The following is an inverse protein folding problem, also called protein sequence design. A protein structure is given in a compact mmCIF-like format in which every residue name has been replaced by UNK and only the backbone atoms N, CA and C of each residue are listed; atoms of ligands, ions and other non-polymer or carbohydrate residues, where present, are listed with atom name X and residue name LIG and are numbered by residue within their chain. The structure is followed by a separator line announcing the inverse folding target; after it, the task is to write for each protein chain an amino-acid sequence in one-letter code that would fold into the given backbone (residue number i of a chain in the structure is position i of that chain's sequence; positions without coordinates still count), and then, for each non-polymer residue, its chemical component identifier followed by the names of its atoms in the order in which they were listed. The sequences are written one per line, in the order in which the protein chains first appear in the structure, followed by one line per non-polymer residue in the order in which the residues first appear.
data_IF_845659413937
#
_entry.id   IF_845659413937
#
_cell.length_a   1.000
_cell.length_b   1.000
_cell.length_c   1.000
_cell.angle_alpha   90.00
_cell.angle_beta   90.00
_cell.angle_gamma   90.00
#
_symmetry.space_group_name_H-M   'P 1'
#
loop_
_entity.id
_entity.type
_entity.pdbx_description
1 polymer ?
#
# COMPACT_ATOMS: atom_id res chain seq x y z
N UNK A 1 13.75 -33.99 -14.42
CA UNK A 1 14.13 -32.76 -14.47
C UNK A 1 12.73 -31.84 -14.62
N UNK A 2 11.92 -32.52 -15.49
CA UNK A 2 10.59 -31.85 -16.47
C UNK A 2 10.08 -31.32 -15.01
N UNK A 3 9.68 -32.05 -14.06
CA UNK A 3 8.55 -31.48 -13.02
C UNK A 3 9.09 -30.12 -12.31
N UNK A 4 10.08 -29.46 -12.47
CA UNK A 4 10.42 -27.96 -11.90
C UNK A 4 9.99 -27.46 -13.35
N UNK A 5 10.54 -27.45 -14.27
CA UNK A 5 9.99 -26.79 -15.68
C UNK A 5 8.37 -26.14 -16.10
N UNK A 6 7.36 -27.38 -15.18
CA UNK A 6 6.27 -27.09 -15.55
C UNK A 6 5.94 -26.48 -13.90
N UNK A 7 6.33 -25.90 -12.71
CA UNK A 7 6.17 -25.71 -11.44
C UNK A 7 5.70 -24.02 -11.70
N UNK A 8 4.77 -23.66 -11.50
CA UNK A 8 4.13 -22.44 -11.53
C UNK A 8 4.28 -21.37 -10.70
N UNK A 9 4.93 -21.94 -9.63
CA UNK A 9 5.39 -20.80 -8.41
C UNK A 9 4.04 -20.86 -7.80
N UNK A 10 3.11 -20.60 -7.81
CA UNK A 10 1.59 -20.23 -7.11
C UNK A 10 1.49 -19.98 -5.60
N UNK A 11 2.26 -20.70 -4.73
CA UNK A 11 2.20 -20.83 -3.35
C UNK A 11 2.77 -19.81 -3.33
N UNK A 12 3.92 -19.20 -3.60
CA UNK A 12 4.87 -17.82 -3.10
C UNK A 12 3.94 -16.53 -3.11
N UNK A 13 3.04 -17.00 -4.89
CA UNK A 13 2.36 -15.60 -5.12
C UNK A 13 1.49 -15.48 -4.15
N UNK A 14 0.42 -16.61 -3.93
CA UNK A 14 -0.77 -16.80 -2.89
C UNK A 14 -0.41 -16.23 -1.62
N UNK A 15 0.91 -16.34 -0.77
CA UNK A 15 1.33 -16.02 -0.11
C UNK A 15 1.52 -14.98 0.35
N UNK A 16 1.79 -14.26 -0.92
CA UNK A 16 2.18 -12.45 -1.06
C UNK A 16 1.08 -11.90 -1.13
N UNK A 17 -0.32 -11.85 -1.85
CA UNK A 17 -0.87 -11.63 -2.19
C UNK A 17 -2.08 -11.62 -0.72
N UNK A 18 -1.87 -12.50 0.17
CA UNK A 18 -2.49 -12.66 1.64
C UNK A 18 -1.85 -12.07 2.18
N UNK A 19 -0.52 -11.31 2.25
CA UNK A 19 0.68 -10.56 3.43
C UNK A 19 -0.07 -9.14 2.90
N UNK A 20 0.06 -8.77 1.41
CA UNK A 20 -0.39 -7.46 1.29
C UNK A 20 -1.68 -7.45 1.50
N UNK A 21 -3.10 -8.09 1.22
CA UNK A 21 -4.09 -8.33 1.73
C UNK A 21 -4.83 -7.93 3.02
N UNK A 22 -3.60 -8.55 4.03
CA UNK A 22 -3.46 -8.36 5.50
C UNK A 22 -3.25 -7.05 6.03
N UNK A 23 -2.15 -6.58 5.25
CA UNK A 23 -1.64 -5.12 5.76
C UNK A 23 -2.46 -4.24 4.89
N UNK A 24 -3.49 -4.27 3.89
CA UNK A 24 -3.94 -3.33 3.90
C UNK A 24 -5.62 -2.92 4.67
N UNK A 25 -5.92 -4.27 5.07
CA UNK A 25 -7.01 -4.05 6.76
C UNK A 25 -6.35 -4.04 7.15
N UNK A 26 -5.02 -3.89 7.96
CA UNK A 26 -4.71 -3.38 8.97
C UNK A 26 -4.61 -1.61 9.26
N UNK A 27 -4.01 -1.21 8.04
CA UNK A 27 -4.20 0.04 7.54
C UNK A 27 -5.92 0.69 7.12
N UNK A 28 -6.19 0.27 6.75
CA UNK A 28 -8.07 0.35 6.96
C UNK A 28 -8.12 0.62 7.80
N UNK A 29 -8.47 -0.59 9.01
CA UNK A 29 -8.84 -0.50 10.43
C UNK A 29 -7.86 0.58 11.71
N UNK A 30 -6.88 0.96 10.57
CA UNK A 30 -6.25 2.30 11.83
C UNK A 30 -6.87 3.53 11.38
N UNK A 31 -7.59 3.57 9.90
CA UNK A 31 -7.94 4.86 9.25
C UNK A 31 -9.16 5.00 10.24
N UNK A 32 -9.88 4.18 10.12
CA UNK A 32 -11.08 4.01 10.10
C UNK A 32 -10.99 4.03 11.84
N UNK A 33 -10.25 3.53 12.73
CA UNK A 33 -10.45 3.87 14.12
C UNK A 33 -9.77 5.19 14.59
N UNK A 34 -9.32 5.51 13.63
CA UNK A 34 -8.78 7.48 14.28
C UNK A 34 -10.12 7.79 13.17
N UNK A 35 -10.49 7.71 12.39
CA UNK A 35 -11.52 8.79 11.97
C UNK A 35 -12.83 8.42 13.00
N UNK A 36 -13.18 7.07 13.28
CA UNK A 36 -14.10 7.02 14.40
C UNK A 36 -13.96 7.94 15.71
N UNK A 37 -12.68 7.64 16.41
CA UNK A 37 -12.17 8.60 17.17
C UNK A 37 -12.30 9.88 16.90
N UNK A 38 -11.76 11.06 15.98
CA UNK A 38 -11.98 12.17 15.85
C UNK A 38 -13.42 12.94 15.79
N UNK A 39 -14.48 11.83 15.04
CA UNK A 39 -16.01 12.11 14.98
C UNK A 39 -16.69 11.81 16.14
N UNK A 40 -16.38 10.70 16.83
CA UNK A 40 -16.53 10.49 18.19
C UNK A 40 -16.52 11.17 19.16
N UNK A 41 -15.36 11.91 19.19
CA UNK A 41 -14.45 12.65 20.56
C UNK A 41 -14.14 11.27 21.28
N UNK A 42 -12.58 11.75 22.54
CA UNK A 42 -12.56 11.37 23.32
C UNK A 42 -13.36 11.86 25.01
N UNK A 43 -14.02 10.77 26.16
CA UNK A 43 -14.22 11.06 27.16
C UNK A 43 -13.39 12.55 27.62
N UNK A 44 -13.83 13.57 28.20
CA UNK A 44 -13.22 14.85 28.47
C UNK A 44 -12.52 14.16 29.73
N UNK A 45 -12.44 13.31 30.19
CA UNK A 45 -11.55 12.72 31.57
C UNK A 45 -10.18 12.31 30.58
N UNK A 46 -10.23 11.65 29.60
CA UNK A 46 -9.23 11.29 28.79
C UNK A 46 -8.81 12.36 27.88
N UNK A 47 -8.90 13.80 27.86
CA UNK A 47 -8.32 14.42 27.18
C UNK A 47 -6.88 14.92 27.80
N UNK A 48 -6.00 14.77 26.75
CA UNK A 48 -4.56 15.60 27.71
C UNK A 48 -4.19 17.65 26.93
N UNK A 49 -4.68 17.89 26.26
CA UNK A 49 -4.53 18.78 25.95
C UNK A 49 -5.40 19.78 25.42
N UNK A 50 -5.70 20.95 25.58
CA UNK A 50 -6.51 22.20 25.04
C UNK A 50 -6.49 21.65 23.36
N UNK A 51 -7.69 22.03 22.88
CA UNK A 51 -8.62 21.56 21.78
C UNK A 51 -8.54 20.37 21.35
N UNK A 52 -8.42 19.71 22.04
CA UNK A 52 -9.05 17.93 22.14
C UNK A 52 -10.59 17.97 21.70
N UNK A 53 -11.28 17.56 20.68
CA UNK A 53 -12.39 17.11 20.68
C UNK A 53 -12.99 16.21 21.19
N UNK A 54 -13.72 16.41 22.64
CA UNK A 54 -13.77 15.84 23.38
C UNK A 54 -15.73 15.40 23.85
N UNK A 55 -15.96 14.89 24.20
CA UNK A 55 -17.27 14.38 25.11
C UNK A 55 -17.62 14.24 26.38
N UNK A 56 -18.47 14.55 27.35
CA UNK A 56 -18.96 14.36 28.38
C UNK A 56 -20.58 14.06 28.12
N UNK A 57 -20.49 12.65 29.12
CA UNK A 57 -21.46 12.43 29.76
C UNK A 57 -22.15 12.64 30.67
N UNK A 58 -23.40 14.22 30.47
CA UNK A 58 -23.49 14.40 31.92
C UNK A 58 -24.96 14.11 32.61
N UNK A 59 -24.84 13.62 33.75
CA UNK A 59 -25.82 12.56 34.80
C UNK A 59 -26.55 14.36 35.27
N UNK A 60 -25.79 15.12 35.52
CA UNK A 60 -26.68 16.64 36.25
C UNK A 60 -26.16 17.87 34.97
N UNK A 61 -26.94 18.86 34.68
CA UNK A 61 -26.52 20.03 34.43
C UNK A 61 -27.35 21.11 35.00
N UNK A 62 -26.44 22.18 35.63
CA UNK A 62 -27.27 23.29 36.49
C UNK A 62 -27.65 24.20 35.24
N UNK A 63 -28.65 25.35 35.48
CA UNK A 63 -28.99 26.51 34.87
C UNK A 63 -27.85 27.02 34.64
N UNK A 64 -27.69 28.18 33.69
CA UNK A 64 -26.40 28.96 33.42
C UNK A 64 -26.89 29.90 34.54
N UNK A 65 -24.99 30.46 34.65
CA UNK A 65 -24.44 31.25 35.77
C UNK A 65 -23.53 32.68 34.90
N UNK A 66 -23.27 32.20 33.67
CA UNK A 66 -22.84 33.06 32.93
C UNK A 66 -23.63 33.24 31.20
N UNK A 67 -23.70 34.44 31.11
CA UNK A 67 -23.79 34.70 28.99
C UNK A 67 -22.70 35.47 28.81
N UNK A 68 -22.23 35.04 27.64
CA UNK A 68 -21.23 36.04 26.82
C UNK A 68 -21.34 36.35 26.16
N UNK A 69 -21.16 37.42 25.10
CA UNK A 69 -21.53 38.34 24.33
C UNK A 69 -22.25 37.76 22.68
N UNK A 70 -21.76 36.38 22.72
CA UNK A 70 -22.54 35.55 21.51
C UNK A 70 -23.41 34.93 21.47
N UNK A 71 -23.87 35.10 23.14
CA UNK A 71 -25.09 34.49 23.25
C UNK A 71 -24.42 33.00 23.81
N UNK A 72 -23.70 32.34 24.68
CA UNK A 72 -23.41 31.29 25.14
C UNK A 72 -23.55 31.16 26.50
N UNK A 73 -24.50 30.02 26.59
CA UNK A 73 -24.60 30.23 28.27
C UNK A 73 -23.45 28.95 29.15
N UNK A 74 -23.39 29.65 29.77
CA UNK A 74 -21.96 28.35 30.78
C UNK A 74 -22.69 28.02 31.83
N UNK A 75 -22.51 26.45 32.25
CA UNK A 75 -23.13 25.88 32.89
C UNK A 75 -22.46 24.94 33.29
N UNK A 76 -22.48 24.38 34.45
CA UNK A 76 -21.64 23.28 35.39
C UNK A 76 -22.50 21.74 34.84
N UNK A 77 -21.39 20.63 34.54
CA UNK A 77 -22.06 19.80 34.07
C UNK A 77 -21.26 18.57 35.08
N UNK A 78 -22.21 17.59 35.81
CA UNK A 78 -21.66 16.38 36.46
C UNK A 78 -21.76 15.39 36.14
N UNK A 79 -20.21 14.61 35.81
CA UNK A 79 -20.01 13.12 34.64
C UNK A 79 -20.23 12.20 36.06
N UNK A 80 -19.99 11.36 35.78
CA UNK A 80 -19.45 9.90 36.91
C UNK A 80 -18.11 9.14 36.20
N UNK A 81 -17.32 9.02 36.93
CA UNK A 81 -16.77 8.04 36.22
C UNK A 81 -16.14 7.12 37.36
N UNK A 82 -16.36 5.49 37.15
CA UNK A 82 -16.52 5.06 38.01
C UNK A 82 -17.47 5.13 39.55
N UNK A 83 -16.40 5.18 40.52
CA UNK A 83 -17.41 6.08 42.13
C UNK A 83 -17.11 7.57 42.15
N UNK A 84 -16.89 8.10 41.22
CA UNK A 84 -16.17 9.41 41.63
C UNK A 84 -17.12 10.28 40.67
N UNK A 85 -17.42 11.08 41.05
CA UNK A 85 -17.85 12.53 40.46
C UNK A 85 -16.93 13.74 40.13
N UNK A 86 -17.09 14.54 38.86
CA UNK A 86 -16.39 15.42 38.43
C UNK A 86 -17.29 16.19 37.89
N UNK A 87 -17.13 17.76 37.90
CA UNK A 87 -17.74 19.05 37.26
C UNK A 87 -16.92 19.43 36.49
N UNK A 88 -17.50 19.88 35.29
CA UNK A 88 -17.17 20.54 34.47
C UNK A 88 -17.57 22.09 33.88
N UNK A 89 -17.32 23.06 33.69
CA UNK A 89 -17.84 23.95 32.83
C UNK A 89 -17.81 23.43 31.46
N UNK A 90 -19.17 24.02 31.14
CA UNK A 90 -19.63 23.44 29.77
C UNK A 90 -20.19 24.88 28.96
N UNK A 91 -19.93 25.56 28.09
CA UNK A 91 -20.39 27.00 27.39
C UNK A 91 -21.23 26.16 26.25
N UNK A 92 -22.50 26.47 26.12
CA UNK A 92 -23.62 26.16 24.87
C UNK A 92 -24.20 27.07 24.21
N UNK A 93 -24.09 27.15 22.87
CA UNK A 93 -25.10 28.08 22.60
C UNK A 93 -26.56 28.45 23.19
N UNK A 94 -27.66 29.67 22.85
CA UNK A 94 -28.62 29.87 23.52
C UNK A 94 -29.53 28.89 22.77
N UNK A 95 -29.36 28.71 21.54
CA UNK A 95 -30.22 27.72 20.98
C UNK A 95 -29.98 26.35 21.12
N UNK A 96 -29.00 25.48 21.58
CA UNK A 96 -28.74 24.37 22.26
C UNK A 96 -29.51 24.43 23.71
N UNK A 97 -28.79 25.21 24.67
CA UNK A 97 -29.58 25.78 25.98
C UNK A 97 -30.94 25.20 26.23
N UNK A 98 -31.69 26.51 25.32
CA UNK A 98 -32.98 26.29 25.18
C UNK A 98 -33.89 24.92 24.64
N UNK A 99 -32.85 24.23 24.56
CA UNK A 99 -33.61 22.76 23.78
C UNK A 99 -34.21 22.02 24.86
N UNK A 100 -35.67 21.41 23.96
CA UNK A 100 -36.25 20.79 25.20
C UNK A 100 -35.33 19.84 25.50
N UNK A 101 -34.36 18.60 24.84
CA UNK A 101 -33.60 18.01 26.03
C UNK A 101 -32.58 18.47 26.89
N UNK A 102 -31.95 19.55 26.72
CA UNK A 102 -31.02 20.31 27.60
C UNK A 102 -32.41 21.06 28.72
N UNK A 103 -33.58 21.47 28.65
CA UNK A 103 -33.95 22.14 29.69
C UNK A 103 -34.93 20.97 30.62
N UNK A 104 -34.85 19.77 29.76
CA UNK A 104 -35.69 18.59 30.56
C UNK A 104 -34.36 18.21 31.58
N UNK A 105 -33.67 18.26 31.20
CA UNK A 105 -32.11 17.58 31.84
C UNK A 105 -31.21 18.65 32.98
N UNK A 106 -32.15 19.81 33.01
CA UNK A 106 -31.75 21.03 33.68
C UNK A 106 -32.82 20.39 34.78
N UNK A 107 -34.07 20.46 34.55
CA UNK A 107 -34.93 20.00 35.67
C UNK A 107 -35.26 18.83 36.09
N UNK A 108 -34.63 18.21 35.82
CA UNK A 108 -34.40 16.77 36.30
C UNK A 108 -33.44 16.29 37.67
N UNK A 109 -33.88 16.12 38.71
CA UNK A 109 -33.65 16.50 40.25
C UNK A 109 -33.09 15.16 40.36
N UNK A 110 -33.51 13.97 39.58
CA UNK A 110 -33.33 12.81 40.01
C UNK A 110 -31.63 11.53 39.77
N UNK A 111 -31.39 11.07 40.04
CA UNK A 111 -30.02 10.03 40.33
C UNK A 111 -30.69 9.24 38.88
N UNK A 112 -31.63 8.97 38.80
CA UNK A 112 -32.37 7.67 37.37
C UNK A 112 -32.61 8.01 35.88
N UNK A 113 -32.25 9.18 35.51
CA UNK A 113 -31.98 9.61 34.26
C UNK A 113 -30.99 9.64 33.13
N UNK A 114 -31.05 9.20 31.79
CA UNK A 114 -30.05 8.56 31.44
C UNK A 114 -28.91 10.13 30.83
N UNK A 115 -27.57 9.85 30.64
CA UNK A 115 -26.76 10.75 31.03
C UNK A 115 -27.01 11.42 29.63
N UNK A 116 -27.10 12.79 29.51
CA UNK A 116 -26.80 13.51 28.17
C UNK A 116 -25.78 13.71 27.79
N UNK A 117 -25.22 13.12 26.66
CA UNK A 117 -23.87 13.38 26.15
C UNK A 117 -24.07 14.51 25.54
N UNK A 118 -22.81 15.54 26.08
CA UNK A 118 -22.49 16.63 25.75
C UNK A 118 -21.11 16.44 24.20
N UNK A 119 -20.80 17.33 23.22
CA UNK A 119 -19.77 17.14 22.63
C UNK A 119 -19.56 18.11 22.43
N UNK A 120 -17.66 18.97 22.15
CA UNK A 120 -17.59 20.07 22.41
C UNK A 120 -15.92 20.17 22.03
N UNK A 121 -15.10 20.97 22.13
CA UNK A 121 -13.69 21.05 22.39
C UNK A 121 -13.12 21.77 23.50
N UNK A 122 -12.19 21.67 23.48
CA UNK A 122 -11.55 21.56 25.16
C UNK A 122 -11.19 23.22 25.16
N UNK A 123 -11.19 24.25 25.69
CA UNK A 123 -10.80 25.40 25.75
C UNK A 123 -10.08 25.61 27.23
N UNK A 124 -8.85 26.49 26.98
CA UNK A 124 -8.47 27.03 28.62
C UNK A 124 -9.58 27.92 28.74
N UNK A 125 -10.01 28.52 30.57
CA UNK A 125 -10.72 29.42 30.65
C UNK A 125 -9.86 30.26 30.97
N UNK A 126 -10.54 31.63 30.60
CA UNK A 126 -9.96 32.88 30.91
C UNK A 126 -10.11 33.51 32.53
N UNK A 127 -9.60 34.78 33.04
CA UNK A 127 -10.00 35.24 34.58
C UNK A 127 -11.31 35.63 34.54
N UNK A 128 -11.61 36.52 33.67
CA UNK A 128 -12.88 36.52 33.72
C UNK A 128 -14.02 36.00 33.90
N UNK A 129 -14.12 34.52 33.13
CA UNK A 129 -14.93 33.09 33.19
C UNK A 129 -14.54 32.24 34.87
N UNK A 130 -13.25 32.21 34.99
CA UNK A 130 -12.41 31.74 36.38
C UNK A 130 -13.28 32.47 37.44
N UNK A 131 -13.31 34.00 37.57
CA UNK A 131 -13.91 34.80 38.52
C UNK A 131 -16.10 34.37 38.53
N UNK A 132 -15.93 34.24 37.78
CA UNK A 132 -17.80 34.16 37.57
C UNK A 132 -17.74 32.71 37.98
N UNK A 133 -17.06 31.50 37.53
CA UNK A 133 -17.12 30.20 37.87
C UNK A 133 -17.03 30.33 39.75
N UNK A 134 -15.91 30.70 40.28
CA UNK A 134 -15.89 30.86 41.32
C UNK A 134 -16.96 31.03 42.49
N UNK A 135 -17.67 32.42 41.88
CA UNK A 135 -18.67 33.04 42.61
C UNK A 135 -20.02 32.03 42.60
N UNK A 136 -20.22 31.60 41.39
CA UNK A 136 -21.09 30.49 41.17
C UNK A 136 -20.78 29.11 41.72
N UNK A 137 -19.59 28.32 41.68
CA UNK A 137 -19.37 26.83 42.15
C UNK A 137 -19.26 27.32 43.97
N UNK A 138 -19.06 28.37 44.29
CA UNK A 138 -18.88 27.79 45.94
C UNK A 138 -20.32 27.93 46.01
N UNK A 139 -21.31 28.36 46.02
CA UNK A 139 -22.56 28.17 45.82
C UNK A 139 -23.45 27.01 45.55
N UNK A 140 -22.57 26.26 44.23
CA UNK A 140 -23.40 25.44 43.79
C UNK A 140 -22.84 23.93 44.77
N UNK A 141 -21.74 24.36 45.05
CA UNK A 141 -20.26 22.88 45.55
C UNK A 141 -20.79 23.14 47.19
N UNK A 142 -21.25 24.39 47.51
CA UNK A 142 -21.26 24.77 49.27
C UNK A 142 -19.74 24.38 49.94
N UNK A 143 -18.71 25.15 49.01
CA UNK A 143 -17.36 25.44 49.55
C UNK A 143 -16.84 26.60 50.72
N UNK A 144 -16.41 26.20 51.26
CA UNK A 144 -15.94 26.96 52.65
C UNK A 144 -15.25 28.05 51.88
N UNK A 145 -15.10 29.57 52.89
CA UNK A 145 -14.80 31.12 52.98
C UNK A 145 -13.55 31.01 52.02
N UNK A 146 -12.28 29.86 51.91
CA UNK A 146 -11.47 30.27 51.42
C UNK A 146 -10.81 29.13 50.34
N UNK A 147 -11.75 28.28 49.69
CA UNK A 147 -11.53 27.28 48.82
C UNK A 147 -11.83 27.88 47.57
N UNK A 148 -10.87 26.98 46.71
CA UNK A 148 -10.79 27.67 44.90
C UNK A 148 -11.57 26.33 44.37
N UNK A 149 -12.67 27.41 43.14
CA UNK A 149 -13.17 26.50 42.74
C UNK A 149 -12.48 25.66 41.09
N UNK A 150 -10.84 26.29 41.05
CA UNK A 150 -10.02 25.64 40.18
C UNK A 150 -9.63 24.62 40.65
N UNK A 151 -9.89 24.12 41.89
CA UNK A 151 -8.89 22.80 42.34
C UNK A 151 -9.90 21.89 41.99
N UNK A 152 -11.61 22.02 41.73
CA UNK A 152 -12.06 20.78 41.38
C UNK A 152 -12.60 21.05 40.08
N UNK A 153 -12.74 22.28 39.68
CA UNK A 153 -13.35 22.35 38.27
C UNK A 153 -12.19 22.62 37.09
N UNK A 154 -11.00 22.71 37.61
CA UNK A 154 -9.35 23.13 36.72
C UNK A 154 -9.88 24.12 35.93
N UNK A 155 -9.05 24.59 35.32
CA UNK A 155 -9.01 25.91 34.08
C UNK A 155 -9.64 25.29 32.81
N UNK A 156 -10.59 24.42 32.58
CA UNK A 156 -11.18 24.41 31.02
C UNK A 156 -12.36 24.45 31.25
N UNK A 157 -12.26 24.89 29.75
CA UNK A 157 -13.94 24.75 29.46
C UNK A 157 -14.46 24.04 28.13
N UNK A 158 -15.56 23.21 28.30
CA UNK A 158 -16.12 22.29 27.24
C UNK A 158 -16.83 23.23 25.87
N UNK A 159 -16.34 23.75 25.17
CA UNK A 159 -17.22 24.67 24.27
C UNK A 159 -17.82 23.40 23.17
N UNK A 160 -18.87 23.84 23.36
CA UNK A 160 -20.16 22.68 22.49
C UNK A 160 -19.37 23.35 21.37
N UNK A 161 -19.26 21.66 20.32
CA UNK A 161 -19.52 22.07 19.07
C UNK A 161 -20.22 20.67 18.47
N UNK A 162 -21.52 21.27 17.13
CA UNK A 162 -22.56 20.70 16.74
C UNK A 162 -21.41 19.55 15.80
N UNK A 163 -21.54 18.08 16.06
CA UNK A 163 -21.09 17.02 15.58
C UNK A 163 -20.55 16.82 13.84
N UNK A 164 -20.94 17.88 13.21
CA UNK A 164 -20.55 18.20 12.15
C UNK A 164 -18.93 18.66 11.57
N UNK A 165 -18.30 19.47 12.81
CA UNK A 165 -16.83 19.53 12.95
C UNK A 165 -16.28 19.21 12.97
N UNK A 166 -16.55 17.99 13.45
CA UNK A 166 -15.17 16.95 14.19
C UNK A 166 -13.71 16.32 13.48
N UNK A 167 -14.01 16.26 12.08
CA UNK A 167 -13.19 16.83 10.88
C UNK A 167 -12.45 17.85 10.51
N UNK A 168 -12.75 18.83 11.40
CA UNK A 168 -11.98 20.03 10.75
C UNK A 168 -10.99 20.30 12.12
N UNK A 169 -10.79 19.69 13.27
CA UNK A 169 -10.25 20.01 14.59
C UNK A 169 -8.82 18.78 13.94
N UNK A 170 -8.68 17.57 13.08
CA UNK A 170 -7.95 16.77 12.59
C UNK A 170 -6.79 17.85 12.51
N UNK A 171 -5.40 17.55 13.34
CA UNK A 171 -4.18 18.07 13.10
C UNK A 171 -3.67 17.91 11.81
N UNK A 172 -2.60 18.85 11.03
CA UNK A 172 -2.28 18.49 9.72
C UNK A 172 -1.42 17.47 9.51
N UNK A 173 -0.70 17.39 10.82
CA UNK A 173 -0.07 16.05 10.92
C UNK A 173 -0.87 14.45 10.78
N UNK A 174 -1.70 14.53 11.34
CA UNK A 174 -3.05 13.48 11.10
C UNK A 174 -3.66 13.19 9.70
N UNK A 175 -4.00 14.20 9.23
CA UNK A 175 -4.34 14.51 7.56
C UNK A 175 -3.14 13.57 6.87
N UNK A 176 -1.62 14.00 6.81
CA UNK A 176 -0.55 13.83 6.36
C UNK A 176 -0.84 12.26 6.45
N UNK A 177 -0.48 11.50 7.71
CA UNK A 177 -0.52 10.33 8.16
C UNK A 177 -1.93 9.43 7.33
N UNK A 178 -2.66 10.36 7.64
CA UNK A 178 -4.10 9.10 6.72
C UNK A 178 -3.92 9.24 4.98
N UNK A 179 -3.62 10.67 4.71
CA UNK A 179 -3.01 10.58 2.94
C UNK A 179 -2.33 9.15 2.73
N UNK A 180 -1.35 9.48 3.45
CA UNK A 180 -0.40 8.03 2.92
C UNK A 180 -0.65 7.03 3.16
N UNK A 181 -1.60 6.41 4.51
CA UNK A 181 -2.00 5.30 4.62
C UNK A 181 -2.81 4.87 3.38
N UNK A 182 -3.79 5.88 3.29
CA UNK A 182 -4.59 5.60 1.89
C UNK A 182 -3.63 5.14 0.60
N UNK A 183 -2.62 6.03 0.32
CA UNK A 183 -1.84 5.86 -0.62
C UNK A 183 -1.04 4.68 -0.72
N UNK A 184 -0.94 4.00 0.35
CA UNK A 184 0.38 2.65 0.31
C UNK A 184 -1.12 1.59 0.31
N UNK A 185 -2.36 1.67 0.76
CA UNK A 185 -3.39 0.57 0.31
C UNK A 185 -3.55 0.51 -1.03
N UNK A 186 -3.60 1.91 -1.85
CA UNK A 186 -3.71 1.82 -3.37
C UNK A 186 -2.64 1.46 -3.95
N UNK A 187 -0.90 1.67 -3.86
CA UNK A 187 -0.01 1.09 -4.17
C UNK A 187 0.28 -1.05 -4.05
N UNK A 188 -0.53 -1.19 -2.71
CA UNK A 188 -0.57 -2.73 -2.61
C UNK A 188 -1.26 -3.50 -3.38
N UNK A 189 -3.17 -2.70 -3.48
CA UNK A 189 -3.95 -3.35 -4.33
C UNK A 189 -2.88 -3.08 -6.04
N UNK A 190 -2.74 -2.18 -6.23
CA UNK A 190 -2.10 -2.27 -7.54
C UNK A 190 -1.22 -3.68 -7.46
N UNK A 191 -0.47 -3.68 -7.01
CA UNK A 191 1.32 -4.92 -6.98
C UNK A 191 -0.24 -6.18 -6.74
N UNK A 192 -0.92 -6.28 -5.85
CA UNK A 192 -1.76 -8.01 -6.17
C UNK A 192 -2.28 -8.00 -7.13
N UNK A 193 -2.77 -6.68 -8.07
CA UNK A 193 -3.32 -7.17 -9.73
C UNK A 193 -1.72 -7.56 -10.21
N UNK A 194 -1.18 -6.86 -10.17
CA UNK A 194 0.11 -6.95 -11.03
C UNK A 194 1.04 -8.06 -10.85
N UNK A 195 0.57 -8.87 -9.48
CA UNK A 195 1.06 -10.39 -9.11
C UNK A 195 0.23 -11.05 -9.70
N UNK A 196 -1.00 -11.28 -9.97
CA UNK A 196 -2.24 -11.84 -10.27
C UNK A 196 -2.00 -12.13 -11.57
N UNK A 197 -2.11 -11.16 -12.43
CA UNK A 197 -1.93 -11.15 -14.07
C UNK A 197 -0.54 -12.01 -14.65
N UNK A 198 0.62 -12.05 -13.80
CA UNK A 198 1.63 -12.38 -14.24
C UNK A 198 1.94 -13.78 -13.86
N UNK A 199 0.91 -13.97 -12.69
CA UNK A 199 0.63 -15.86 -11.93
C UNK A 199 -0.13 -16.44 -12.96
N UNK A 200 -1.19 -15.80 -13.80
CA UNK A 200 -2.04 -15.78 -14.74
C UNK A 200 -1.45 -16.02 -16.04
N UNK A 201 -0.29 -15.09 -16.31
CA UNK A 201 0.47 -15.40 -17.95
C UNK A 201 1.23 -16.65 -17.52
N UNK A 202 1.89 -16.75 -16.69
CA UNK A 202 2.64 -18.11 -16.34
C UNK A 202 1.87 -19.05 -16.32
N UNK A 203 1.37 -19.73 -15.67
CA UNK A 203 -0.26 -20.44 -15.38
C UNK A 203 -0.66 -20.61 -17.23
N UNK A 204 -0.86 -19.42 -17.90
CA UNK A 204 -1.39 -19.77 -19.28
C UNK A 204 -0.10 -20.79 -20.09
N UNK A 205 0.88 -19.93 -20.30
CA UNK A 205 1.82 -20.06 -20.44
C UNK A 205 2.16 -21.73 -19.88
N UNK A 206 2.00 -21.98 -19.32
CA UNK A 206 2.39 -23.61 -18.62
C UNK A 206 1.70 -24.67 -19.11
N UNK A 207 0.40 -24.39 -19.51
CA UNK A 207 -0.75 -24.90 -19.96
C UNK A 207 -0.53 -25.08 -21.06
N UNK A 208 -0.05 -23.83 -22.22
CA UNK A 208 0.16 -24.61 -23.53
C UNK A 208 1.31 -25.02 -24.17
N UNK A 209 2.34 -25.32 -23.15
CA UNK A 209 3.58 -25.85 -23.22
C UNK A 209 3.03 -27.34 -22.86
N UNK A 210 2.41 -27.94 -21.49
CA UNK A 210 1.85 -29.30 -21.66
C UNK A 210 1.18 -29.79 -23.18
N UNK A 211 0.23 -29.07 -23.92
CA UNK A 211 -0.39 -29.01 -24.92
C UNK A 211 0.52 -29.60 -25.99
N UNK A 212 1.39 -28.65 -26.14
CA UNK A 212 2.60 -28.64 -27.30
C UNK A 212 3.53 -30.04 -26.73
N UNK A 213 3.49 -30.21 -25.62
CA UNK A 213 4.42 -31.25 -24.99
C UNK A 213 3.67 -32.92 -25.39
N UNK A 214 2.25 -32.74 -25.54
CA UNK A 214 1.55 -34.08 -25.87
C UNK A 214 1.46 -33.81 -27.54
N UNK A 215 1.35 -33.22 -28.03
CA UNK A 215 0.77 -32.60 -29.81
C UNK A 215 2.04 -32.67 -30.63
N UNK A 216 3.29 -31.93 -29.88
CA UNK A 216 4.22 -31.54 -30.88
C UNK A 216 5.68 -32.33 -30.82
N UNK A 217 5.98 -33.01 -31.94
CA UNK A 217 6.97 -33.67 -32.35
C UNK A 217 8.23 -32.58 -31.82
N UNK A 218 8.07 -31.70 -32.45
CA UNK A 218 9.13 -30.60 -32.52
C UNK A 218 9.24 -29.82 -31.18
N UNK A 219 8.50 -29.46 -30.17
CA UNK A 219 8.36 -29.31 -28.92
C UNK A 219 9.21 -30.17 -28.09
N UNK A 220 8.50 -31.22 -28.67
CA UNK A 220 9.07 -32.80 -27.36
C UNK A 220 10.60 -33.10 -27.89
N UNK A 221 11.33 -33.02 -28.99
CA UNK A 221 12.57 -32.64 -29.22
C UNK A 221 13.13 -32.05 -28.57
N UNK A 222 13.04 -30.39 -28.24
CA UNK A 222 13.57 -29.51 -27.80
C UNK A 222 14.02 -29.82 -26.19
N UNK A 223 12.20 -30.42 -26.05
CA UNK A 223 12.55 -30.46 -24.32
C UNK A 223 13.52 -31.68 -23.85
N UNK A 224 13.39 -32.52 -24.94
CA UNK A 224 14.79 -34.26 -24.84
C UNK A 224 15.38 -33.55 -24.62
N UNK A 225 16.30 -32.66 -25.50
CA UNK A 225 17.53 -31.84 -25.50
C UNK A 225 18.35 -31.52 -24.35
N UNK A 226 17.14 -30.79 -23.31
CA UNK A 226 17.57 -30.77 -22.26
C UNK A 226 18.61 -31.49 -21.41
N UNK A 227 18.27 -32.76 -21.80
CA UNK A 227 19.17 -33.90 -21.00
C UNK A 227 20.35 -34.43 -21.83
N UNK A 228 20.65 -33.97 -23.34
CA UNK A 228 22.03 -34.10 -23.40
C UNK A 228 22.95 -33.48 -22.92
N UNK A 229 24.11 -34.04 -23.20
CA UNK A 229 25.44 -33.74 -23.10
C UNK A 229 25.81 -32.06 -23.28
N UNK A 230 25.42 -32.03 -24.53
CA UNK A 230 25.90 -30.86 -25.19
C UNK A 230 24.90 -29.65 -24.70
N UNK A 231 24.26 -29.75 -23.73
CA UNK A 231 23.01 -28.39 -23.56
C UNK A 231 23.67 -27.98 -22.20
N UNK A 232 23.48 -26.59 -22.66
CA UNK A 232 24.62 -25.61 -21.82
C UNK A 232 22.69 -25.23 -20.66
N UNK A 233 23.11 -25.31 -19.01
CA UNK A 233 22.19 -25.12 -18.41
C UNK A 233 22.80 -23.81 -17.59
N UNK A 234 22.34 -22.40 -18.00
CA UNK A 234 22.19 -21.33 -17.15
C UNK A 234 21.58 -21.30 -15.91
N UNK A 235 21.55 -21.58 -14.79
CA UNK A 235 20.78 -22.09 -13.78
C UNK A 235 20.51 -20.79 -13.08
N UNK A 236 20.99 -19.42 -13.12
CA UNK A 236 20.64 -18.41 -12.94
C UNK A 236 19.38 -17.54 -13.52
N UNK A 237 19.32 -17.98 -15.06
CA UNK A 237 18.28 -17.63 -15.70
C UNK A 237 17.38 -18.28 -15.83
N UNK A 238 17.24 -19.90 -15.18
CA UNK A 238 16.57 -20.60 -15.65
C UNK A 238 16.07 -21.15 -17.12
N UNK A 239 17.61 -20.78 -18.17
CA UNK A 239 17.70 -20.94 -19.35
C UNK A 239 18.05 -22.50 -19.45
N UNK A 240 18.20 -23.09 -21.06
CA UNK A 240 18.97 -24.02 -21.49
C UNK A 240 18.99 -23.62 -22.45
N UNK A 241 20.22 -23.47 -23.29
CA UNK A 241 20.82 -23.68 -24.73
C UNK A 241 20.98 -25.12 -25.44
N UNK A 242 20.82 -25.79 -26.31
CA UNK A 242 20.37 -27.29 -26.48
C UNK A 242 21.10 -27.04 -27.94
N UNK A 243 21.75 -28.19 -28.77
CA UNK A 243 21.96 -28.06 -29.84
C UNK A 243 21.24 -27.33 -30.63
N UNK A 244 19.81 -27.45 -31.01
CA UNK A 244 18.85 -26.89 -31.81
C UNK A 244 17.76 -25.84 -31.44
N UNK A 245 17.75 -25.54 -29.88
CA UNK A 245 16.50 -24.84 -29.32
C UNK A 245 17.06 -24.10 -27.83
N UNK A 246 16.30 -23.21 -27.73
CA UNK A 246 16.10 -22.42 -26.47
C UNK A 246 15.17 -22.83 -25.79
N UNK A 247 15.66 -23.08 -24.40
CA UNK A 247 14.21 -23.87 -23.42
C UNK A 247 14.59 -22.72 -22.10
N UNK A 248 13.33 -22.32 -22.26
CA UNK A 248 13.54 -21.34 -20.74
C UNK A 248 11.99 -22.00 -19.83
N UNK A 249 12.45 -22.06 -18.78
CA UNK A 249 11.39 -22.32 -17.48
C UNK A 249 11.21 -21.31 -16.65
N UNK A 250 11.97 -19.64 -16.79
CA UNK A 250 11.76 -18.72 -15.69
C UNK A 250 10.28 -18.41 -15.48
N UNK A 251 9.56 -17.89 -16.25
CA UNK A 251 8.52 -17.10 -16.40
C UNK A 251 7.62 -18.11 -17.04
N UNK A 252 7.68 -19.49 -16.92
CA UNK A 252 6.64 -20.34 -18.13
C UNK A 252 7.76 -21.02 -18.93
N UNK A 253 7.38 -22.33 -19.44
CA UNK A 253 8.11 -23.07 -20.04
C UNK A 253 7.91 -22.56 -21.90
N UNK A 254 9.06 -22.21 -21.76
CA UNK A 254 8.92 -21.70 -23.91
C UNK A 254 10.03 -22.64 -24.21
N UNK A 255 9.84 -22.76 -25.45
CA UNK A 255 10.86 -23.68 -25.96
C UNK A 255 10.74 -23.31 -27.40
N UNK A 256 11.43 -22.87 -27.78
CA UNK A 256 11.64 -21.97 -29.79
C UNK A 256 12.85 -22.66 -30.58
N UNK A 257 13.16 -22.73 -31.66
CA UNK A 257 14.30 -23.04 -32.61
C UNK A 257 15.08 -21.97 -32.64
N UNK A 258 16.52 -22.24 -32.14
CA UNK A 258 17.49 -21.54 -32.66
C UNK A 258 17.58 -20.71 -34.27
N UNK A 259 17.22 -21.98 -35.13
CA UNK A 259 17.46 -21.24 -36.57
C UNK A 259 17.07 -20.36 -36.74
N UNK A 260 15.49 -20.34 -35.98
CA UNK A 260 14.11 -19.14 -36.24
C UNK A 260 14.82 -18.00 -35.53
N UNK A 261 15.58 -17.98 -35.11
CA UNK A 261 15.67 -17.10 -34.16
C UNK A 261 16.06 -15.40 -35.54
N UNK A 262 15.84 -14.33 -35.45
CA UNK A 262 16.34 -13.15 -36.44
C UNK A 262 17.24 -12.20 -35.61
N UNK A 263 16.06 -11.79 -34.15
CA UNK A 263 16.71 -10.76 -33.33
C UNK A 263 16.97 -11.23 -32.26
N UNK A 264 18.00 -10.44 -31.29
CA UNK A 264 17.90 -10.76 -30.04
C UNK A 264 18.29 -9.16 -29.64
N UNK A 265 17.88 -9.26 -27.93
CA UNK A 265 17.84 -7.72 -27.56
C UNK A 265 18.03 -8.02 -25.84
N UNK A 266 18.43 -7.02 -25.73
CA UNK A 266 18.71 -6.83 -24.11
C UNK A 266 17.36 -5.63 -23.39
N UNK A 267 16.31 -6.10 -22.59
CA UNK A 267 15.62 -5.36 -22.11
C UNK A 267 15.24 -5.11 -20.89
N UNK A 268 15.39 -3.96 -20.54
CA UNK A 268 15.45 -3.49 -18.81
C UNK A 268 13.74 -3.15 -18.33
N UNK A 269 13.44 -3.79 -17.89
CA UNK A 269 12.42 -3.47 -16.92
C UNK A 269 12.28 -2.94 -15.37
N UNK A 270 11.52 -1.82 -14.89
CA UNK A 270 11.83 -1.57 -13.91
C UNK A 270 10.69 -2.61 -13.07
N UNK A 271 10.94 -3.13 -12.04
CA UNK A 271 9.78 -3.42 -11.17
C UNK A 271 10.16 -2.98 -9.60
N UNK A 272 8.39 -2.78 -9.25
CA UNK A 272 8.51 -2.03 -7.61
C UNK A 272 7.80 -3.19 -6.99
N UNK A 273 8.34 -3.50 -5.95
CA UNK A 273 8.08 -4.68 -4.89
C UNK A 273 7.99 -3.36 -3.41
N UNK A 274 6.24 -4.05 -3.44
CA UNK A 274 5.68 -3.08 -2.53
C UNK A 274 6.29 -3.33 -0.76
N UNK A 275 6.37 -4.65 -1.10
CA UNK A 275 6.50 -5.03 0.59
C UNK A 275 7.98 -5.41 1.04
N UNK A 276 9.38 -4.94 0.43
CA UNK A 276 10.60 -4.87 0.29
C UNK A 276 10.21 -2.93 0.24
N UNK A 277 9.61 -2.21 -0.45
CA UNK A 277 9.27 -1.15 -0.16
C UNK A 277 8.72 -0.82 0.98
N UNK A 278 7.75 -1.23 1.70
CA UNK A 278 7.37 -0.88 2.77
C UNK A 278 8.03 -1.07 4.39
N UNK A 279 9.23 -2.71 3.99
CA UNK A 279 9.99 -2.94 5.56
C UNK A 279 11.58 -2.25 5.26
N UNK A 280 11.73 -1.98 4.04
CA UNK A 280 13.06 -1.46 3.89
C UNK A 280 13.12 0.17 3.31
N UNK A 281 11.82 1.13 3.07
CA UNK A 281 12.16 2.29 2.68
C UNK A 281 11.18 2.29 1.45
N UNK A 282 11.17 3.69 0.88
CA UNK A 282 10.81 3.80 -0.61
C UNK A 282 12.14 3.07 -2.10
N UNK A 283 12.63 3.20 -1.73
CA UNK A 283 14.21 3.19 -2.56
C UNK A 283 14.38 1.92 -2.79
N UNK A 284 14.12 0.73 -1.66
CA UNK A 284 14.14 -0.90 -1.33
C UNK A 284 13.48 -1.55 -2.26
N UNK A 285 12.22 -0.55 -2.68
CA UNK A 285 11.27 -1.34 -3.26
C UNK A 285 11.70 -1.32 -4.87
N UNK A 286 12.41 -0.52 -5.49
CA UNK A 286 13.09 -0.65 -6.83
C UNK A 286 14.06 -1.50 -7.44
N UNK A 287 14.00 -2.36 -7.84
CA UNK A 287 14.62 -2.97 -9.18
C UNK A 287 14.50 -3.23 -10.36
N UNK A 288 15.85 -3.11 -10.95
CA UNK A 288 15.97 -3.45 -12.60
C UNK A 288 16.21 -4.80 -12.70
N UNK A 289 14.81 -5.38 -13.66
CA UNK A 289 15.15 -6.60 -14.14
C UNK A 289 15.53 -6.72 -15.71
N UNK A 290 16.72 -7.27 -15.75
CA UNK A 290 17.28 -7.43 -17.30
C UNK A 290 16.32 -8.68 -17.93
N UNK A 291 15.95 -8.70 -19.30
CA UNK A 291 15.75 -9.97 -20.25
C UNK A 291 16.71 -9.97 -20.52
N UNK A 292 16.67 -11.06 -21.68
CA UNK A 292 17.18 -11.26 -23.30
C UNK A 292 15.45 -11.59 -24.19
N UNK A 293 15.52 -11.20 -25.02
CA UNK A 293 14.60 -10.91 -26.14
C UNK A 293 14.79 -11.48 -27.34
N UNK A 294 14.11 -12.71 -27.70
CA UNK A 294 14.13 -13.28 -29.50
C UNK A 294 13.21 -12.85 -30.14
N UNK A 295 13.34 -12.72 -31.26
CA UNK A 295 11.83 -12.44 -32.35
C UNK A 295 12.49 -13.84 -33.25
N UNK A 296 11.42 -14.48 -33.34
CA UNK A 296 11.33 -15.75 -34.31
C UNK A 296 11.18 -15.36 -35.87
N UNK A 297 11.54 -15.70 -36.83
CA UNK A 297 10.80 -15.58 -38.46
C UNK A 297 9.34 -15.22 -38.45
N UNK A 298 8.61 -15.90 -37.09
CA UNK A 298 7.15 -15.58 -37.68
C UNK A 298 6.55 -14.89 -36.74
N UNK A 299 7.77 -13.91 -36.41
CA UNK A 299 7.10 -13.01 -35.39
C UNK A 299 6.77 -13.00 -34.06
N UNK A 300 6.53 -14.35 -33.38
CA UNK A 300 6.93 -14.52 -32.14
C UNK A 300 8.06 -13.73 -31.44
N UNK A 301 7.67 -13.54 -30.14
CA UNK A 301 8.43 -12.61 -29.02
C UNK A 301 8.60 -13.34 -27.89
N UNK A 302 10.00 -13.71 -27.63
CA UNK A 302 10.16 -14.70 -26.39
C UNK A 302 11.08 -13.65 -25.61
N UNK A 303 10.41 -13.67 -23.99
CA UNK A 303 11.32 -13.08 -23.62
C UNK A 303 11.79 -13.86 -22.33
N UNK A 304 12.55 -14.10 -22.78
CA UNK A 304 13.87 -15.44 -22.17
C UNK A 304 14.87 -15.03 -20.96
N UNK A 305 15.11 -15.72 -20.21
CA UNK A 305 16.67 -15.50 -19.44
C UNK A 305 16.44 -14.22 -18.78
N UNK A 306 15.60 -13.91 -17.46
CA UNK A 306 15.57 -12.81 -17.04
C UNK A 306 16.68 -12.98 -15.60
N UNK A 307 17.17 -11.41 -15.08
CA UNK A 307 18.32 -11.39 -13.99
C UNK A 307 18.28 -10.29 -13.45
N UNK A 308 18.52 -10.32 -12.10
CA UNK A 308 18.16 -9.05 -11.53
C UNK A 308 19.73 -8.25 -11.30
N UNK A 309 20.88 -8.85 -11.86
CA UNK A 309 22.34 -8.28 -11.41
C UNK A 309 23.08 -9.15 -12.19
N UNK A 310 23.13 -9.02 -13.61
CA UNK A 310 24.70 -10.04 -13.94
C UNK A 310 24.57 -9.66 -15.64
N UNK A 311 25.40 -9.10 -15.93
CA UNK A 311 25.36 -8.96 -17.72
C UNK A 311 26.02 -9.98 -18.34
N UNK A 312 27.32 -10.73 -17.74
CA UNK A 312 28.04 -11.88 -18.30
C UNK A 312 27.15 -13.27 -18.37
N UNK A 313 26.33 -13.54 -17.88
CA UNK A 313 25.37 -14.75 -18.17
C UNK A 313 24.71 -14.68 -19.66
N UNK A 314 24.25 -13.51 -19.25
CA UNK A 314 23.71 -12.61 -21.08
C UNK A 314 24.46 -13.29 -22.12
N UNK A 315 25.39 -12.39 -21.94
CA UNK A 315 26.68 -12.65 -22.93
C UNK A 315 27.09 -14.31 -23.27
N UNK A 316 26.70 -15.35 -22.42
CA UNK A 316 27.29 -16.11 -22.62
C UNK A 316 25.93 -17.40 -23.11
N UNK A 317 24.47 -16.89 -23.22
CA UNK A 317 23.73 -16.95 -23.23
C UNK A 317 23.74 -16.85 -25.09
N UNK A 318 23.71 -15.91 -25.10
CA UNK A 318 24.08 -14.94 -26.40
C UNK A 318 24.94 -15.69 -27.75
N UNK A 319 26.43 -15.43 -26.77
CA UNK A 319 27.68 -16.13 -27.50
C UNK A 319 27.06 -17.95 -28.13
N UNK A 320 26.66 -18.43 -26.80
CA UNK A 320 25.66 -19.97 -27.36
C UNK A 320 24.83 -20.08 -28.46
N UNK A 321 24.21 -19.22 -28.61
CA UNK A 321 23.00 -19.51 -29.29
C UNK A 321 24.02 -18.54 -30.97
N UNK A 322 23.91 -17.29 -30.93
CA UNK A 322 25.74 -17.04 -31.96
C UNK A 322 26.08 -17.91 -32.98
N UNK A 323 26.63 -18.98 -31.79
CA UNK A 323 27.45 -20.11 -32.26
C UNK A 323 26.70 -20.87 -33.32
N UNK A 324 25.41 -21.17 -33.36
CA UNK A 324 24.72 -21.83 -33.61
C UNK A 324 23.49 -21.47 -34.55
N UNK A 325 23.53 -20.15 -34.82
CA UNK A 325 23.43 -19.15 -35.73
C UNK A 325 23.51 -18.21 -35.64
N UNK A 326 24.36 -17.78 -36.69
CA UNK A 326 25.47 -16.22 -36.81
C UNK A 326 24.66 -15.44 -37.69
N UNK A 327 23.80 -15.83 -38.08
CA UNK A 327 22.45 -14.23 -39.18
C UNK A 327 22.06 -14.10 -37.77
N UNK A 328 21.67 -13.46 -37.07
CA UNK A 328 21.05 -13.47 -36.16
C UNK A 328 21.71 -12.26 -35.81
N UNK A 329 21.05 -11.00 -35.81
CA UNK A 329 21.05 -9.35 -35.50
C UNK A 329 20.73 -8.99 -33.95
N UNK A 330 21.83 -8.70 -33.25
CA UNK A 330 22.02 -8.35 -32.45
C UNK A 330 21.52 -6.45 -31.71
N UNK A 331 20.74 -6.27 -30.78
CA UNK A 331 20.24 -5.10 -30.25
C UNK A 331 19.42 -4.06 -31.32
N UNK A 332 19.12 -2.55 -30.97
CA UNK A 332 18.80 -1.51 -31.91
C UNK A 332 19.08 -1.11 -33.21
N UNK A 333 20.45 -1.77 -33.61
CA UNK A 333 21.10 -1.28 -34.50
C UNK A 333 20.93 -1.98 -35.75
N UNK A 334 20.25 -2.94 -35.89
CA UNK A 334 20.60 -3.96 -36.80
C UNK A 334 22.14 -4.69 -36.94
N UNK A 335 23.09 -4.68 -36.04
CA UNK A 335 24.23 -5.52 -35.90
C UNK A 335 24.53 -6.77 -36.37
N UNK A 336 25.23 -6.94 -37.03
CA UNK A 336 25.59 -8.61 -36.55
C UNK A 336 26.15 -9.18 -36.49
N UNK A 337 26.86 -10.21 -35.76
CA UNK A 337 28.13 -9.99 -34.73
C UNK A 337 29.23 -9.77 -35.54
N UNK A 338 29.63 -9.92 -36.50
CA UNK A 338 31.03 -9.40 -37.23
C UNK A 338 31.09 -8.03 -37.56
N UNK A 339 29.76 -7.13 -37.73
CA UNK A 339 30.10 -5.68 -37.36
C UNK A 339 29.90 -5.26 -36.37
N UNK A 340 29.62 -6.12 -35.06
CA UNK A 340 30.28 -6.07 -33.55
C UNK A 340 31.52 -6.18 -32.92
N UNK A 341 32.51 -6.59 -34.31
CA UNK A 341 33.85 -6.62 -34.40
C UNK A 341 33.96 -7.64 -32.97
N UNK A 342 33.27 -8.35 -32.41
CA UNK A 342 33.33 -9.57 -31.37
C UNK A 342 33.38 -10.70 -31.61
N UNK A 343 33.91 -12.01 -31.53
CA UNK A 343 33.79 -13.47 -31.35
C UNK A 343 32.78 -13.88 -30.37
N UNK A 344 32.18 -15.18 -30.37
CA UNK A 344 31.04 -15.22 -29.99
C UNK A 344 31.65 -15.69 -28.23
N UNK A 345 32.82 -16.38 -28.15
CA UNK A 345 33.24 -16.65 -27.10
C UNK A 345 33.93 -15.61 -26.37
N UNK A 346 33.88 -14.28 -26.74
CA UNK A 346 34.27 -12.80 -26.45
C UNK A 346 32.66 -12.30 -26.22
N UNK A 347 31.99 -12.38 -26.18
CA UNK A 347 30.80 -11.62 -26.54
C UNK A 347 31.02 -10.67 -25.40
N UNK A 348 30.46 -9.43 -25.59
CA UNK A 348 30.32 -8.57 -24.12
C UNK A 348 28.72 -7.72 -24.82
N UNK A 349 27.89 -8.34 -24.27
CA UNK A 349 26.23 -7.84 -24.55
C UNK A 349 26.41 -6.22 -24.04
N UNK A 350 26.93 -5.33 -23.43
CA UNK A 350 27.03 -4.28 -22.76
C UNK A 350 28.11 -3.17 -23.14
N UNK A 351 28.82 -3.70 -24.34
CA UNK A 351 29.77 -3.14 -25.11
C UNK A 351 28.71 -2.71 -26.10
N UNK A 352 27.76 -3.65 -26.70
CA UNK A 352 27.08 -3.41 -28.15
C UNK A 352 26.02 -2.39 -28.12
N UNK A 353 26.68 -1.16 -28.86
CA UNK A 353 25.59 0.12 -28.46
C UNK A 353 23.94 -0.23 -28.92
N UNK A 354 23.49 0.04 -27.86
CA UNK A 354 21.72 0.28 -28.14
C UNK A 354 21.20 -1.62 -28.03
N UNK A 355 22.25 -2.18 -27.30
CA UNK A 355 21.36 -3.66 -26.75
C UNK A 355 20.37 -3.25 -25.92
N UNK A 356 21.03 -2.94 -24.95
CA UNK A 356 20.17 -2.72 -23.79
C UNK A 356 19.16 -1.30 -23.81
N UNK A 357 17.95 -1.66 -23.47
CA UNK A 357 17.13 -0.50 -23.02
C UNK A 357 15.80 -0.73 -22.63
N UNK A 358 15.08 0.37 -22.34
CA UNK A 358 14.02 0.01 -21.24
C UNK A 358 12.54 -0.02 -23.01
N UNK A 359 12.40 0.32 -23.95
CA UNK A 359 11.59 0.53 -25.32
C UNK A 359 11.36 -1.07 -25.94
N UNK A 360 10.03 -0.91 -25.57
CA UNK A 360 9.74 -1.91 -26.01
C UNK A 360 9.38 -2.04 -27.91
N UNK A 361 10.37 -2.18 -28.37
CA UNK A 361 11.00 -1.95 -29.83
C UNK A 361 9.74 -3.14 -30.55
N UNK A 362 8.98 -4.41 -30.18
CA UNK A 362 8.93 -5.12 -30.76
C UNK A 362 7.22 -5.18 -30.69
N UNK A 363 6.49 -3.63 -30.09
CA UNK A 363 5.04 -3.39 -29.80
C UNK A 363 4.61 -3.23 -31.07
N UNK A 364 3.87 -4.07 -31.92
CA UNK A 364 2.77 -3.33 -32.68
C UNK A 364 4.09 -4.44 -34.21
N UNK A 365 5.08 -4.98 -33.84
CA UNK A 365 5.73 -6.03 -34.98
C UNK A 365 5.77 -7.57 -34.71
N UNK A 366 4.93 -8.20 -33.92
CA UNK A 366 4.90 -9.36 -33.32
C UNK A 366 3.33 -10.09 -33.55
N UNK A 367 3.55 -11.28 -33.90
CA UNK A 367 2.00 -12.16 -33.74
C UNK A 367 2.32 -12.62 -32.29
N UNK A 368 1.53 -12.17 -31.22
CA UNK A 368 1.61 -12.57 -29.89
C UNK A 368 1.03 -13.74 -29.24
N UNK A 369 1.44 -15.04 -30.28
CA UNK A 369 0.71 -15.94 -29.84
C UNK A 369 1.28 -16.34 -28.16
N UNK A 370 2.31 -16.44 -27.74
CA UNK A 370 2.70 -16.54 -26.31
C UNK A 370 3.00 -15.05 -25.05
N UNK A 371 2.42 -14.00 -26.17
CA UNK A 371 1.59 -12.32 -25.74
C UNK A 371 0.49 -12.41 -25.62
N UNK A 372 -0.42 -13.48 -24.84
CA UNK A 372 -1.74 -13.58 -24.78
C UNK A 372 -1.46 -11.94 -23.80
N UNK A 373 -2.40 -11.12 -24.24
CA UNK A 373 -2.74 -9.61 -23.09
C UNK A 373 -2.96 -9.95 -21.97
#
# INVERSE_FOLDING_TARGET
MEKKMFRSGRVLTVLTCIILAVMSAFFAMLIAGIISRSVSGKEISEADNYGDFVYLDAEYLTTSFATDEEGNEYLFASGKKGDSWYDYIVSVPETVYNSDEFQKKIAEDSDDASPLRIKGTLRQTDSDLDALAQDAYTIYAGLDSGENAADYLGNVCLVYSASGNALSDISAGLWIALAFMALMIVLWIVEIIGLIRRQRKKDRKIAGAKKLLETSADYQNGVKQTSETDARHFKNCRCYVTRDYVVSYQDGLEVFRIDQIRELYGYDKQRYHAILSFVFGAFAGFSMEHYLVAITADGEVHQFARLNAAVKPHSQIAGAILLKNQSIVLGRMDLTLSAAGQTPDDLNLAKVKGFYGSTDIWTGRSMNSFGIE
#
